data_IF_145604319886
#
_entry.id   IF_145604319886
#
_cell.length_a   1.000
_cell.length_b   1.000
_cell.length_c   1.000
_cell.angle_alpha   90.00
_cell.angle_beta   90.00
_cell.angle_gamma   90.00
#
_symmetry.space_group_name_H-M   'P 1'
#
loop_
_entity.id
_entity.type
_entity.pdbx_description
1 polymer ?
#
# COMPACT_ATOMS: atom_id res chain seq x y z
N UNK A 1 -7.61 -17.54 17.93
CA UNK A 1 -8.21 -16.34 18.11
C UNK A 1 -8.44 -15.54 17.16
N UNK A 2 -9.05 -15.48 16.36
CA UNK A 2 -8.89 -15.17 14.62
C UNK A 2 -8.84 -13.71 14.76
N UNK A 3 -7.53 -13.14 14.44
CA UNK A 3 -6.69 -12.29 13.63
C UNK A 3 -7.29 -11.33 12.50
N UNK A 4 -6.62 -9.89 12.98
CA UNK A 4 -7.16 -8.64 11.98
C UNK A 4 -5.65 -8.70 11.52
N UNK A 5 -5.17 -8.72 10.05
CA UNK A 5 -4.31 -8.62 9.15
C UNK A 5 -4.43 -7.37 8.88
N UNK A 6 -2.78 -6.59 8.52
CA UNK A 6 -2.91 -5.58 7.34
C UNK A 6 -2.19 -6.40 6.45
N UNK A 7 -2.46 -5.54 5.34
CA UNK A 7 -1.68 -5.69 3.65
C UNK A 7 -0.94 -4.37 3.63
N UNK A 8 0.54 -4.75 3.51
CA UNK A 8 1.48 -3.46 2.88
C UNK A 8 2.35 -3.63 1.54
N UNK A 9 3.18 -2.43 1.55
CA UNK A 9 4.01 -2.71 -0.02
C UNK A 9 4.73 -1.63 0.22
N UNK A 10 4.98 -0.94 1.55
CA UNK A 10 5.67 0.66 1.44
C UNK A 10 6.10 0.52 2.81
N UNK A 11 6.26 1.96 2.95
CA UNK A 11 7.02 2.16 4.37
C UNK A 11 6.45 1.78 5.60
N UNK A 12 5.43 1.06 5.35
CA UNK A 12 4.41 0.70 6.04
C UNK A 12 4.87 -0.21 7.21
N UNK A 13 5.79 -1.19 6.24
CA UNK A 13 6.44 -2.55 6.51
C UNK A 13 8.13 -1.78 7.25
N UNK A 14 8.55 -0.85 7.33
CA UNK A 14 9.51 -0.35 7.74
C UNK A 14 9.48 0.51 9.44
N UNK A 15 8.41 1.16 8.93
CA UNK A 15 7.96 2.26 10.03
C UNK A 15 6.46 2.20 10.18
N UNK A 16 6.09 0.94 11.02
CA UNK A 16 4.91 0.90 11.10
C UNK A 16 4.50 2.07 12.17
N UNK A 17 5.06 2.55 12.35
CA UNK A 17 4.51 4.16 13.67
C UNK A 17 3.88 3.36 14.73
N UNK A 18 2.88 4.02 15.00
CA UNK A 18 1.76 3.88 15.99
C UNK A 18 0.49 2.72 15.61
N UNK A 19 1.41 1.76 14.36
CA UNK A 19 0.21 0.80 14.23
C UNK A 19 1.08 -0.89 14.84
N UNK A 20 -0.08 -1.47 15.80
CA UNK A 20 0.60 -2.19 16.50
C UNK A 20 0.80 -3.32 15.68
N UNK A 21 1.51 -3.68 15.38
CA UNK A 21 1.97 -5.01 14.61
C UNK A 21 2.52 -6.06 15.69
N UNK A 22 1.83 -7.47 15.52
CA UNK A 22 2.13 -8.55 16.15
C UNK A 22 3.89 -8.70 15.94
N UNK A 23 4.13 -8.96 17.32
CA UNK A 23 5.41 -9.52 17.01
C UNK A 23 6.84 -8.36 16.40
N UNK A 24 6.26 -7.09 15.68
CA UNK A 24 6.46 -6.88 14.68
C UNK A 24 7.10 -8.10 13.19
N UNK A 25 6.70 -8.45 13.20
CA UNK A 25 6.55 -9.75 12.03
C UNK A 25 5.72 -9.71 10.68
N UNK A 26 6.73 -9.47 9.51
CA UNK A 26 5.83 -9.42 8.15
C UNK A 26 6.16 -10.73 7.65
N UNK A 27 5.53 -10.59 6.92
CA UNK A 27 5.25 -12.34 5.46
C UNK A 27 5.24 -11.87 4.36
N UNK A 28 5.71 -12.55 3.79
CA UNK A 28 6.02 -12.20 2.38
C UNK A 28 5.27 -12.56 1.52
N UNK A 29 4.01 -13.71 1.70
CA UNK A 29 3.25 -14.37 0.84
C UNK A 29 2.08 -13.99 0.71
N UNK A 30 2.07 -12.39 0.55
CA UNK A 30 0.51 -11.75 0.65
C UNK A 30 -0.06 -12.08 -0.89
N UNK A 31 -1.30 -11.55 -1.03
CA UNK A 31 -2.37 -11.58 -2.18
C UNK A 31 -0.82 -10.67 -3.13
N UNK A 32 -1.54 -11.32 -4.65
CA UNK A 32 -0.96 -10.12 -6.02
C UNK A 32 -2.37 -9.18 -5.92
N UNK A 33 -1.75 -7.87 -5.86
CA UNK A 33 -2.83 -7.18 -5.67
C UNK A 33 -2.07 -5.87 -7.17
N UNK A 34 -2.90 -5.17 -7.63
CA UNK A 34 -2.08 -4.14 -8.78
C UNK A 34 -1.73 -2.98 -7.76
N UNK A 35 -0.43 -2.73 -8.19
CA UNK A 35 -0.18 -1.25 -7.14
C UNK A 35 0.63 -0.95 -8.39
N UNK A 36 0.81 0.45 -8.18
CA UNK A 36 1.95 1.77 -9.02
C UNK A 36 2.13 3.12 -8.13
N UNK A 37 2.81 3.35 -8.59
CA UNK A 37 3.19 4.55 -7.90
C UNK A 37 2.75 5.75 -8.25
N UNK A 38 1.51 5.67 -7.96
CA UNK A 38 0.60 6.69 -8.84
C UNK A 38 -0.32 7.83 -7.98
N UNK A 39 -0.12 7.87 -6.64
CA UNK A 39 -0.24 8.64 -5.67
C UNK A 39 0.35 10.06 -5.81
N UNK A 40 0.25 11.13 -5.52
CA UNK A 40 0.96 12.38 -4.78
C UNK A 40 -0.07 12.70 -3.70
N UNK A 41 1.13 12.31 -2.37
CA UNK A 41 0.89 12.60 -0.71
C UNK A 41 0.49 14.41 -0.75
N UNK A 42 0.26 14.49 0.39
CA UNK A 42 -0.40 16.20 0.60
C UNK A 42 1.54 16.86 0.19
N UNK A 43 1.97 15.92 0.72
CA UNK A 43 3.97 17.00 1.01
C UNK A 43 3.87 17.16 -0.49
N UNK A 44 3.94 16.80 -1.75
CA UNK A 44 3.85 16.66 -3.00
C UNK A 44 4.88 15.57 -3.41
N UNK A 45 5.52 14.47 -2.46
CA UNK A 45 5.83 13.64 -3.02
C UNK A 45 4.71 12.24 -3.87
N UNK A 46 5.20 10.99 -4.36
CA UNK A 46 4.47 10.02 -4.53
C UNK A 46 4.64 9.11 -3.72
N UNK A 47 3.97 8.20 -4.04
CA UNK A 47 3.45 6.96 -2.82
C UNK A 47 2.97 5.89 -4.02
N UNK A 48 3.52 4.52 -3.43
CA UNK A 48 2.51 3.59 -3.75
C UNK A 48 1.26 3.32 -3.24
N UNK A 49 0.32 3.39 -4.35
CA UNK A 49 -1.13 3.10 -3.84
C UNK A 49 -1.87 1.92 -5.42
N UNK A 50 -2.85 0.84 -5.00
CA UNK A 50 -3.88 0.37 -5.25
C UNK A 50 -4.38 1.23 -7.11
N UNK A 51 -3.99 0.80 -8.13
CA UNK A 51 -4.05 1.56 -9.13
C UNK A 51 -4.78 0.03 -10.05
N UNK A 52 -6.24 0.69 -10.76
CA UNK A 52 -6.82 -0.56 -11.81
C UNK A 52 -6.30 -0.68 -12.91
N UNK A 53 -6.13 -1.87 -13.41
CA UNK A 53 -5.49 -2.29 -14.67
C UNK A 53 -3.77 -2.33 -15.13
N UNK A 54 -3.50 -2.15 -13.44
CA UNK A 54 -1.85 -2.00 -13.32
C UNK A 54 -1.12 -3.94 -13.08
N UNK A 55 -0.12 -4.11 -13.41
CA UNK A 55 0.37 -5.63 -13.03
C UNK A 55 -0.06 -5.78 -11.58
N UNK A 56 -0.47 -7.08 -11.25
CA UNK A 56 -0.64 -7.67 -10.14
C UNK A 56 0.71 -7.78 -9.19
N UNK A 57 1.00 -7.30 -7.90
CA UNK A 57 2.65 -7.36 -7.17
C UNK A 57 2.07 -8.32 -6.37
N UNK A 58 2.98 -8.86 -5.31
CA UNK A 58 3.14 -10.19 -4.18
C UNK A 58 2.60 -8.95 -3.28
N UNK A 59 1.62 -8.08 -2.20
CA UNK A 59 1.71 -7.28 -1.44
C UNK A 59 2.63 -8.20 0.23
N UNK A 60 3.18 -7.89 1.55
CA UNK A 60 3.17 -7.98 2.47
C UNK A 60 2.17 -7.81 3.61
N UNK A 61 2.42 -8.51 4.57
CA UNK A 61 0.88 -8.59 4.96
C UNK A 61 1.55 -8.79 7.16
N UNK A 62 1.00 -8.62 8.16
CA UNK A 62 1.21 -8.70 9.54
C UNK A 62 0.14 -8.87 9.46
N UNK A 63 0.11 -9.42 11.37
CA UNK A 63 -1.01 -9.41 12.27
C UNK A 63 -1.20 -8.47 13.18
N UNK A 64 -2.46 -7.64 13.53
CA UNK A 64 -2.31 -6.61 14.02
C UNK A 64 -2.58 -7.20 15.52
N UNK A 65 -2.46 -6.27 16.65
CA UNK A 65 -2.79 -6.84 17.99
C UNK A 65 -4.37 -5.53 18.30
N UNK A 66 -5.05 -6.41 17.45
CA UNK A 66 -6.44 -5.56 17.68
C UNK A 66 -7.52 -6.22 17.49
N UNK A 67 -8.82 -6.23 18.28
CA UNK A 67 -9.94 -6.84 18.99
C UNK A 67 -10.79 -6.69 17.49
N UNK A 68 -11.19 -6.03 17.06
CA UNK A 68 -11.95 -5.30 16.13
C UNK A 68 -12.25 -4.80 15.08
N UNK A 69 -12.65 -4.56 13.55
CA UNK A 69 -12.45 -3.98 12.82
C UNK A 69 -12.14 -2.41 13.02
N UNK A 70 -12.90 -1.79 13.68
CA UNK A 70 -13.53 -0.90 13.72
C UNK A 70 -12.43 0.08 13.93
N UNK A 71 -11.39 -0.84 15.32
CA UNK A 71 -10.26 -0.38 15.89
C UNK A 71 -8.78 -0.50 15.00
N UNK A 72 -9.12 -1.59 14.15
CA UNK A 72 -7.78 -1.91 13.30
C UNK A 72 -7.93 -0.64 11.85
N UNK A 73 -8.89 -0.51 11.28
CA UNK A 73 -9.45 0.33 10.49
C UNK A 73 -8.60 1.98 11.10
N UNK A 74 -9.64 2.18 12.25
CA UNK A 74 -8.98 3.28 12.87
C UNK A 74 -7.38 3.71 13.47
N UNK A 75 -7.11 2.65 13.73
CA UNK A 75 -5.16 2.25 13.59
C UNK A 75 -4.75 2.87 12.66
N UNK A 76 -5.11 2.04 11.41
CA UNK A 76 -4.56 2.27 9.89
C UNK A 76 -4.79 3.36 9.82
N UNK A 77 -5.97 4.34 9.94
CA UNK A 77 -6.29 5.60 9.21
C UNK A 77 -5.39 6.64 9.65
N UNK A 78 -5.30 6.34 11.41
CA UNK A 78 -4.28 7.39 11.78
C UNK A 78 -2.63 7.28 11.37
N UNK A 79 -2.43 5.73 11.36
CA UNK A 79 -1.28 6.02 10.72
C UNK A 79 -0.50 6.31 9.15
N UNK A 80 -1.69 6.00 8.45
CA UNK A 80 -2.28 6.97 6.76
C UNK A 80 -2.25 8.60 6.97
N UNK A 81 -2.51 9.05 7.91
CA UNK A 81 -3.25 10.43 7.90
C UNK A 81 -4.40 10.49 7.41
N UNK A 82 -5.06 9.77 7.49
CA UNK A 82 -6.51 9.69 6.52
C UNK A 82 -7.70 9.47 7.27
N UNK A 83 -8.79 9.55 6.69
CA UNK A 83 -9.95 9.17 6.99
C UNK A 83 -10.37 7.75 7.10
N UNK A 84 -10.75 7.21 8.01
CA UNK A 84 -11.53 5.58 8.41
C UNK A 84 -11.71 4.91 6.56
N UNK A 85 -12.71 5.65 6.04
CA UNK A 85 -13.10 5.77 4.77
C UNK A 85 -12.54 5.26 3.81
N UNK A 86 -11.02 5.61 3.99
CA UNK A 86 -9.81 5.35 2.89
C UNK A 86 -9.21 4.44 3.36
N UNK A 87 -9.66 3.69 4.27
CA UNK A 87 -9.08 2.25 4.93
C UNK A 87 -9.77 1.14 4.44
N UNK A 88 -9.49 0.03 3.09
CA UNK A 88 -10.21 -1.16 3.12
C UNK A 88 -10.31 -2.51 3.92
N UNK A 89 -11.30 -2.80 4.25
CA UNK A 89 -11.63 -4.40 4.80
C UNK A 89 -12.35 -5.65 4.30
N UNK A 90 -11.94 -6.37 4.57
CA UNK A 90 -12.52 -7.29 4.57
C UNK A 90 -12.72 -8.83 5.90
N UNK A 91 -14.05 -8.69 6.11
CA UNK A 91 -14.42 -9.79 7.03
C UNK A 91 -14.16 -10.70 6.44
N UNK A 92 -13.91 -12.30 6.65
CA UNK A 92 -14.21 -13.34 6.09
C UNK A 92 -15.11 -14.02 6.43
N UNK A 93 -15.53 -14.07 8.04
CA UNK A 93 -16.91 -14.72 8.58
C UNK A 93 -18.18 -14.11 8.73
N UNK A 94 -18.56 -12.48 8.32
CA UNK A 94 -19.95 -12.28 7.73
C UNK A 94 -19.46 -11.75 6.25
N UNK A 95 -18.49 -12.15 5.87
CA UNK A 95 -18.58 -11.71 4.18
C UNK A 95 -18.80 -9.98 4.04
N UNK A 96 -18.65 -8.93 5.26
CA UNK A 96 -18.73 -7.67 4.76
C UNK A 96 -17.59 -6.99 4.53
N UNK A 97 -17.80 -6.46 3.18
CA UNK A 97 -16.35 -5.46 3.69
C UNK A 97 -16.25 -3.79 2.60
N UNK A 98 -15.15 -3.07 2.43
CA UNK A 98 -15.52 -1.55 2.10
C UNK A 98 -14.12 -1.82 1.60
N UNK A 99 -14.28 -0.88 0.41
CA UNK A 99 -13.49 -0.28 -0.17
C UNK A 99 -13.66 0.69 -1.65
N UNK A 100 -12.55 1.15 -1.84
CA UNK A 100 -13.11 2.23 -2.96
C UNK A 100 -12.05 2.14 -4.06
N UNK A 101 -10.95 1.39 -4.57
CA UNK A 101 -10.23 1.32 -5.20
C UNK A 101 -10.26 -0.67 -5.62
N UNK A 102 -10.15 -1.73 -4.74
CA UNK A 102 -10.15 -2.24 -4.95
C UNK A 102 -11.15 -3.69 -5.17
N UNK A 103 -12.76 -3.04 -5.66
CA UNK A 103 -13.61 -3.85 -5.64
C UNK A 103 -13.22 -5.27 -6.35
N UNK A 104 -13.03 -4.83 -7.13
CA UNK A 104 -12.69 -5.93 -8.65
C UNK A 104 -11.36 -7.08 -7.83
N UNK A 105 -10.87 -7.23 -6.76
CA UNK A 105 -9.70 -7.34 -6.00
C UNK A 105 -10.17 -8.24 -5.03
N UNK A 106 -11.46 -7.29 -4.24
CA UNK A 106 -11.72 -8.07 -2.86
C UNK A 106 -11.69 -9.74 -3.32
N UNK A 107 -12.16 -10.53 -3.88
CA UNK A 107 -11.84 -11.81 -4.09
C UNK A 107 -10.71 -12.72 -4.33
N UNK A 108 -9.63 -12.15 -4.18
CA UNK A 108 -8.36 -12.08 -4.56
C UNK A 108 -7.96 -12.28 -3.21
N UNK A 109 -8.01 -11.25 -2.74
CA UNK A 109 -7.79 -10.99 -0.89
C UNK A 109 -8.38 -11.96 -0.46
N UNK A 110 -9.94 -12.30 -0.42
CA UNK A 110 -10.46 -13.75 0.40
C UNK A 110 -9.93 -14.92 -0.29
N UNK A 111 -9.68 -15.41 -1.22
CA UNK A 111 -8.98 -16.51 -1.71
C UNK A 111 -7.75 -16.48 -0.89
N UNK A 112 -6.75 -15.44 -1.20
CA UNK A 112 -5.28 -15.39 -0.55
C UNK A 112 -5.69 -16.07 1.60
N UNK A 113 -6.53 -14.97 1.82
CA UNK A 113 -6.82 -15.38 2.94
C UNK A 113 -7.52 -16.70 3.48
N UNK A 114 -8.44 -17.08 2.67
CA UNK A 114 -8.66 -18.42 2.65
C UNK A 114 -7.60 -19.80 2.70
N UNK A 115 -7.02 -19.28 1.41
CA UNK A 115 -5.78 -20.42 1.14
C UNK A 115 -5.00 -20.57 2.55
N UNK A 116 -4.81 -19.43 3.52
CA UNK A 116 -3.87 -19.29 4.51
C UNK A 116 -4.41 -19.68 5.53
N UNK A 117 -5.89 -19.48 5.93
CA UNK A 117 -6.32 -20.55 7.27
C UNK A 117 -6.08 -21.99 6.66
N UNK A 118 -6.41 -22.85 5.63
CA UNK A 118 -6.22 -23.80 5.18
C UNK A 118 -4.87 -24.17 5.65
N UNK A 119 -3.82 -23.12 5.19
CA UNK A 119 -2.23 -23.42 5.50
C UNK A 119 -1.92 -23.50 7.09
N UNK A 120 -3.42 -23.34 8.38
CA UNK A 120 -2.52 -23.42 9.43
C UNK A 120 -3.02 -21.88 10.22
N UNK A 121 -2.88 -20.55 9.02
CA UNK A 121 -2.97 -19.28 9.59
C UNK A 121 -4.62 -18.65 10.37
N UNK A 122 -5.12 -18.35 11.41
CA UNK A 122 -6.32 -18.09 11.58
C UNK A 122 -6.73 -16.87 11.40
N UNK A 123 -7.07 -16.51 10.19
CA UNK A 123 -7.28 -15.03 9.52
C UNK A 123 -8.78 -14.71 9.50
N UNK A 124 -9.30 -13.32 10.25
CA UNK A 124 -10.72 -13.00 10.19
C UNK A 124 -11.22 -11.83 9.39
N UNK A 125 -10.22 -11.07 9.55
CA UNK A 125 -10.14 -9.92 8.95
C UNK A 125 -8.79 -9.02 8.51
N UNK A 126 -8.62 -8.63 6.81
CA UNK A 126 -7.74 -8.39 5.92
C UNK A 126 -8.03 -6.63 5.95
N UNK A 127 -7.14 -5.59 6.24
CA UNK A 127 -7.38 -4.52 6.20
C UNK A 127 -6.17 -4.16 5.14
N UNK A 128 -6.34 -3.21 4.35
CA UNK A 128 -5.14 -2.21 3.97
C UNK A 128 -5.62 -1.04 3.18
N UNK A 129 -4.40 -0.37 2.93
CA UNK A 129 -4.28 1.28 2.60
C UNK A 129 -5.01 1.34 1.23
N UNK A 130 -6.37 2.42 1.10
CA UNK A 130 -7.14 2.30 -0.01
C UNK A 130 -7.35 3.37 -0.26
N UNK A 131 -5.89 4.91 -0.45
CA UNK A 131 -5.94 5.79 -1.12
C UNK A 131 -5.98 6.00 -2.40
N UNK A 132 -7.39 5.91 -2.58
CA UNK A 132 -6.86 6.51 -4.53
C UNK A 132 -5.51 7.17 -4.91
N UNK A 133 -5.55 6.23 -6.11
CA UNK A 133 -4.55 7.17 -7.07
C UNK A 133 -4.71 8.31 -7.45
N UNK A 134 -4.01 9.45 -7.51
CA UNK A 134 -4.31 10.89 -8.00
C UNK A 134 -3.28 11.70 -8.60
N UNK A 135 -2.28 11.01 -9.20
CA UNK A 135 -1.25 11.49 -9.95
C UNK A 135 -1.43 12.11 -11.11
N UNK A 136 -2.43 11.99 -12.09
CA UNK A 136 -2.42 12.17 -13.34
C UNK A 136 -3.61 13.83 -12.84
N UNK A 137 -4.52 13.53 -12.13
CA UNK A 137 -5.18 14.72 -11.21
C UNK A 137 -4.22 15.52 -11.34
N UNK A 138 -3.47 15.32 -10.41
CA UNK A 138 -2.35 16.46 -9.31
C UNK A 138 -1.49 16.91 -10.13
N UNK A 139 -0.48 16.28 -11.61
CA UNK A 139 0.85 16.14 -11.83
C UNK A 139 -0.27 16.83 -13.38
N UNK A 140 -1.36 16.95 -13.37
CA UNK A 140 -2.00 16.83 -15.15
C UNK A 140 -1.40 16.09 -15.93
N UNK A 141 -0.79 15.24 -15.57
CA UNK A 141 -0.10 14.03 -16.59
C UNK A 141 -0.61 12.57 -16.72
N UNK A 142 -0.31 12.22 -17.89
CA UNK A 142 -0.88 10.83 -17.67
C UNK A 142 0.00 9.84 -17.13
N UNK A 143 0.05 9.24 -16.65
CA UNK A 143 0.75 8.11 -15.20
C UNK A 143 1.80 7.28 -16.45
N UNK A 144 2.82 7.61 -16.95
CA UNK A 144 3.76 6.88 -17.46
C UNK A 144 4.66 7.22 -16.75
N UNK A 145 6.30 6.26 -17.03
CA UNK A 145 7.66 6.26 -16.46
C UNK A 145 8.10 8.21 -16.36
N UNK A 146 8.07 8.50 -17.76
CA UNK A 146 8.74 9.65 -18.67
C UNK A 146 7.77 10.53 -17.60
N UNK A 147 6.76 10.86 -17.12
CA UNK A 147 5.90 12.06 -16.64
C UNK A 147 6.71 11.54 -15.39
N UNK A 148 6.08 10.62 -14.66
CA UNK A 148 6.79 10.17 -12.93
C UNK A 148 8.23 11.06 -13.04
N UNK A 149 9.54 10.42 -13.79
CA UNK A 149 10.45 10.69 -13.78
C UNK A 149 10.83 12.68 -13.97
N UNK A 150 9.93 12.84 -14.94
CA UNK A 150 10.14 14.74 -15.15
C UNK A 150 9.45 15.46 -13.74
N UNK A 151 8.19 14.72 -13.59
CA UNK A 151 7.19 15.59 -12.16
C UNK A 151 8.36 15.49 -10.76
N UNK A 152 8.96 14.28 -10.99
CA UNK A 152 10.33 14.23 -9.66
C UNK A 152 11.02 15.19 -9.74
N UNK A 153 11.53 15.06 -11.11
CA UNK A 153 12.80 16.31 -11.38
C UNK A 153 12.73 17.43 -11.24
N UNK A 154 11.39 18.36 -11.49
CA UNK A 154 10.10 19.52 -11.07
C UNK A 154 10.18 19.99 -9.39
N UNK A 155 10.52 19.09 -8.44
CA UNK A 155 10.23 19.08 -7.20
C UNK A 155 11.25 19.79 -6.16
N UNK A 156 10.60 20.50 -5.62
CA UNK A 156 11.72 21.69 -4.92
C UNK A 156 12.28 20.81 -3.47
N UNK A 157 13.74 21.47 -3.36
CA UNK A 157 14.87 20.19 -2.88
C UNK A 157 14.52 19.85 -1.74
N UNK A 158 13.74 19.57 -0.77
CA UNK A 158 13.05 19.38 0.44
C UNK A 158 11.96 18.57 0.32
N UNK A 159 11.65 18.35 -0.81
CA UNK A 159 10.29 17.64 -0.96
C UNK A 159 11.06 16.35 -2.28
N UNK A 160 11.69 17.02 -2.45
CA UNK A 160 12.69 15.77 -3.64
C UNK A 160 13.74 14.84 -2.70
N UNK A 161 14.17 14.82 -1.62
CA UNK A 161 14.70 14.28 -0.60
C UNK A 161 13.64 13.58 -0.02
N UNK A 162 12.52 14.03 0.37
CA UNK A 162 11.41 12.77 1.26
C UNK A 162 10.95 12.11 0.12
N UNK A 163 10.98 12.28 -1.39
CA UNK A 163 10.41 11.66 -2.37
C UNK A 163 11.47 10.08 -2.30
N UNK A 164 13.09 10.83 -2.46
CA UNK A 164 13.98 9.87 -2.40
C UNK A 164 14.13 8.96 -1.18
N UNK A 165 13.92 9.13 0.18
CA UNK A 165 13.70 8.52 1.54
C UNK A 165 12.17 7.91 1.05
N UNK A 166 11.40 7.68 0.71
CA UNK A 166 10.27 7.03 0.10
C UNK A 166 10.62 5.77 -0.42
N UNK A 167 11.09 6.34 -1.55
CA UNK A 167 11.53 5.26 -2.57
C UNK A 167 12.21 4.52 -3.00
N UNK A 168 13.39 4.99 -1.94
CA UNK A 168 14.16 3.80 -1.24
C UNK A 168 14.08 3.17 -0.19
N UNK A 169 12.82 3.45 0.67
CA UNK A 169 12.33 2.94 1.28
C UNK A 169 10.93 1.68 1.42
N UNK A 170 11.12 1.90 0.09
CA UNK A 170 9.89 0.53 -0.86
C UNK A 170 10.89 -0.62 -0.68
N UNK A 171 9.96 -2.11 -0.26
CA UNK A 171 10.55 -2.97 0.26
C UNK A 171 11.07 -3.53 -1.40
N UNK A 172 12.04 -4.39 -1.69
CA UNK A 172 12.83 -4.43 -2.84
C UNK A 172 11.89 -5.96 -3.62
N UNK A 173 11.21 -6.41 -2.64
CA UNK A 173 10.58 -7.10 -3.35
C UNK A 173 9.07 -6.74 -4.47
N UNK A 174 9.10 -5.83 -3.72
CA UNK A 174 7.77 -4.29 -4.71
C UNK A 174 8.38 -3.93 -5.92
N UNK A 175 7.75 -4.27 -6.55
CA UNK A 175 8.34 -3.95 -8.65
C UNK A 175 6.81 -3.59 -9.13
N UNK A 176 7.03 -2.34 -9.84
CA UNK A 176 6.07 -1.98 -10.64
C UNK A 176 6.83 -0.96 -11.72
N UNK A 177 6.37 -1.32 -12.87
CA UNK A 177 7.07 -0.60 -14.33
C UNK A 177 6.98 0.55 -13.98
N UNK A 178 6.59 1.47 -13.23
CA UNK A 178 6.60 3.03 -12.85
C UNK A 178 7.72 3.15 -11.71
N UNK A 179 7.91 2.18 -10.59
CA UNK A 179 8.67 2.28 -10.00
C UNK A 179 10.19 2.09 -10.03
N UNK A 180 10.02 0.81 -11.21
CA UNK A 180 11.44 0.61 -11.06
C UNK A 180 12.13 1.26 -12.60
N UNK A 181 11.70 1.91 -13.53
CA UNK A 181 11.92 3.27 -14.03
C UNK A 181 12.54 4.24 -13.16
N UNK A 182 11.82 4.47 -11.78
CA UNK A 182 12.51 5.76 -11.49
C UNK A 182 13.49 5.12 -10.23
N UNK A 183 13.81 4.21 -10.12
CA UNK A 183 15.37 3.26 -9.29
C UNK A 183 15.96 3.11 -10.51
N UNK A 184 15.92 2.97 -11.85
CA UNK A 184 16.88 2.93 -12.61
C UNK A 184 17.61 4.45 -13.05
N UNK A 185 16.48 5.78 -12.82
CA UNK A 185 16.63 6.66 -13.04
C UNK A 185 17.22 7.48 -11.82
N UNK A 186 17.90 6.74 -10.74
CA UNK A 186 18.00 6.97 -9.59
C UNK A 186 19.05 8.20 -9.12
N UNK A 187 20.26 8.24 -10.37
CA UNK A 187 21.66 9.15 -10.37
C UNK A 187 21.26 10.32 -11.49
N UNK A 188 20.19 10.27 -11.93
CA UNK A 188 19.47 11.32 -13.18
C UNK A 188 19.02 11.66 -12.25
N UNK A 189 18.00 11.29 -11.36
CA UNK A 189 17.00 12.37 -10.35
C UNK A 189 17.59 12.70 -8.96
N UNK A 190 18.82 12.32 -8.37
CA UNK A 190 19.41 13.07 -6.86
C UNK A 190 20.48 13.27 -6.61
N UNK A 191 21.29 13.15 -8.02
CA UNK A 191 22.79 13.60 -8.00
C UNK A 191 22.29 15.25 -8.73
#
# INVERSE_FOLDING_TARGET
>A
MSGIVVLAWDLLVSEPGGLPVKDNRWFHDGPCLPLELSRVTPQWTLALCLQRGADPVRVLWAYLEADKVSRAVWLLSQRLGCQPENVGFLDLESGEFWCRTVDEHVETIRRWAGEKNEAGEDIRVVIWNDLKPDFERRARRELTPENVIAYLKGLRPGVKEKARDYISGIPEGIRTPVLDAVRAAERELWD
#
